data_IF_602414967309
#
_entry.id   IF_602414967309
#
_cell.length_a   1.000
_cell.length_b   1.000
_cell.length_c   1.000
_cell.angle_alpha   90.00
_cell.angle_beta   90.00
_cell.angle_gamma   90.00
#
_symmetry.space_group_name_H-M   'P 1'
#
loop_
_entity.id
_entity.type
_entity.pdbx_description
1 polymer ?
#
# COMPACT_ATOMS: atom_id res chain seq x y z
N UNK A 1 -8.20 -33.99 -23.93
CA UNK A 1 -6.61 -33.18 -24.63
C UNK A 1 -6.75 -32.38 -23.24
N UNK A 2 -6.16 -33.06 -22.16
CA UNK A 2 -5.23 -32.71 -21.00
C UNK A 2 -4.54 -31.32 -20.95
N UNK A 3 -4.66 -29.95 -20.45
CA UNK A 3 -3.74 -29.29 -20.39
C UNK A 3 -3.23 -29.03 -19.27
N UNK A 4 -2.69 -29.02 -18.33
CA UNK A 4 -2.00 -28.99 -17.59
C UNK A 4 -2.00 -27.90 -16.93
N UNK A 5 -3.14 -27.87 -15.70
CA UNK A 5 -3.01 -27.09 -14.96
C UNK A 5 -2.28 -27.37 -13.55
N UNK A 6 -1.09 -27.12 -14.11
CA UNK A 6 0.33 -27.07 -13.64
C UNK A 6 1.39 -25.94 -13.40
N UNK A 7 1.43 -25.36 -14.67
CA UNK A 7 2.03 -23.94 -14.89
C UNK A 7 1.69 -23.25 -15.18
N UNK A 8 0.61 -22.52 -14.41
CA UNK A 8 -0.13 -21.18 -14.06
C UNK A 8 0.08 -21.24 -12.69
N UNK A 9 0.62 -22.04 -11.87
CA UNK A 9 0.80 -21.98 -10.46
C UNK A 9 2.05 -21.34 -10.18
N UNK A 10 3.00 -21.57 -11.04
CA UNK A 10 4.57 -21.36 -10.72
C UNK A 10 5.13 -20.41 -11.46
N UNK A 11 4.57 -20.15 -12.47
CA UNK A 11 5.12 -18.69 -13.23
C UNK A 11 5.31 -17.04 -12.67
N UNK A 12 6.06 -16.98 -12.34
CA UNK A 12 6.71 -16.52 -11.15
C UNK A 12 5.69 -16.12 -10.15
N UNK A 13 6.05 -17.42 -9.54
CA UNK A 13 5.70 -17.26 -7.79
C UNK A 13 6.61 -16.55 -6.88
N UNK A 14 6.75 -15.60 -6.75
CA UNK A 14 7.30 -15.22 -5.11
C UNK A 14 7.17 -15.61 -4.11
N UNK A 15 8.13 -16.60 -3.63
CA UNK A 15 7.69 -17.04 -2.13
C UNK A 15 7.18 -16.00 -1.16
N UNK A 16 6.24 -16.55 -0.84
CA UNK A 16 5.29 -16.06 0.41
C UNK A 16 6.26 -15.10 1.54
N UNK A 17 6.74 -13.88 1.05
CA UNK A 17 7.26 -13.52 2.47
C UNK A 17 6.95 -13.66 3.98
N UNK A 18 7.50 -13.79 4.99
CA UNK A 18 7.14 -14.06 6.37
C UNK A 18 7.06 -12.17 6.58
N UNK A 19 5.05 -12.37 6.38
CA UNK A 19 4.86 -10.83 7.49
C UNK A 19 5.20 -11.01 7.83
N UNK A 20 6.06 -9.48 8.03
CA UNK A 20 6.84 -9.05 9.52
C UNK A 20 5.54 -8.69 10.30
N UNK A 21 6.13 -9.24 11.65
CA UNK A 21 5.16 -8.80 13.10
C UNK A 21 5.12 -6.97 12.67
N UNK A 22 3.16 -6.71 13.38
CA UNK A 22 3.22 -5.59 13.08
C UNK A 22 4.06 -4.89 13.82
N UNK A 23 5.05 -3.80 13.34
CA UNK A 23 5.59 -2.98 14.03
C UNK A 23 5.16 -2.10 15.61
N UNK A 24 6.27 -2.59 16.06
CA UNK A 24 5.99 -1.29 17.79
C UNK A 24 5.67 -0.07 17.88
N UNK A 25 6.08 0.18 15.81
CA UNK A 25 6.63 1.32 15.88
C UNK A 25 6.11 2.47 16.19
N UNK A 26 6.47 4.14 16.20
CA UNK A 26 5.54 5.40 17.07
C UNK A 26 4.63 5.19 15.93
N UNK A 27 3.17 5.89 16.99
CA UNK A 27 1.97 6.20 16.22
C UNK A 27 1.92 6.63 15.09
N UNK A 28 1.75 5.37 14.06
CA UNK A 28 2.22 6.15 12.46
C UNK A 28 0.13 7.03 12.75
N UNK A 29 0.52 8.29 11.83
CA UNK A 29 0.06 9.28 11.32
C UNK A 29 -1.10 8.52 11.00
N UNK A 30 -2.65 9.11 11.14
CA UNK A 30 -3.82 8.39 10.46
C UNK A 30 -3.95 9.80 9.26
N UNK A 31 -4.02 8.56 7.87
CA UNK A 31 -5.09 9.63 7.05
C UNK A 31 -6.10 10.14 7.02
N UNK A 32 -6.48 11.46 6.70
CA UNK A 32 -7.60 12.34 7.15
C UNK A 32 -8.71 11.86 6.09
N UNK A 33 -8.74 11.46 5.04
CA UNK A 33 -9.09 10.49 3.99
C UNK A 33 -10.11 9.34 4.31
N UNK A 34 -8.93 8.11 4.39
CA UNK A 34 -9.29 6.94 4.92
C UNK A 34 -9.50 6.33 5.93
N UNK A 35 -8.97 7.28 7.10
CA UNK A 35 -8.74 6.85 8.82
C UNK A 35 -7.56 5.50 8.68
N UNK A 36 -7.14 5.22 8.07
CA UNK A 36 -6.25 4.54 8.11
C UNK A 36 -4.52 4.78 8.27
N UNK A 37 -3.76 4.09 8.97
CA UNK A 37 -2.75 4.60 9.45
C UNK A 37 -1.55 4.17 8.37
N UNK A 38 -0.83 5.80 8.01
CA UNK A 38 -0.05 6.00 7.52
C UNK A 38 1.49 4.88 7.43
N UNK A 39 2.08 5.16 6.09
CA UNK A 39 3.47 4.28 6.73
C UNK A 39 4.00 5.37 7.61
N UNK A 40 4.00 6.69 7.49
CA UNK A 40 4.98 7.37 8.01
C UNK A 40 4.45 7.08 9.80
N UNK A 41 5.45 7.81 10.28
CA UNK A 41 5.57 8.05 11.82
C UNK A 41 4.36 9.55 11.93
N UNK A 42 3.82 9.81 13.09
CA UNK A 42 3.35 10.71 13.62
C UNK A 42 4.28 12.15 13.66
N UNK A 43 5.74 11.88 13.84
CA UNK A 43 6.43 12.60 14.04
C UNK A 43 6.80 13.30 13.09
N UNK A 44 6.79 12.88 11.29
CA UNK A 44 6.91 13.24 9.94
C UNK A 44 5.70 14.19 10.02
N UNK A 45 6.51 15.89 10.25
CA UNK A 45 5.62 17.30 10.30
C UNK A 45 5.06 17.39 8.67
N UNK A 46 4.07 17.84 8.53
CA UNK A 46 3.37 18.08 7.41
C UNK A 46 2.48 16.65 6.51
N UNK A 47 2.61 15.22 6.80
CA UNK A 47 1.92 14.49 6.22
C UNK A 47 0.57 14.02 7.17
N UNK A 48 -0.30 14.19 6.09
CA UNK A 48 -1.82 14.65 6.60
C UNK A 48 -2.38 12.93 5.92
N UNK A 49 -2.51 12.90 4.90
CA UNK A 49 -2.42 12.16 3.39
C UNK A 49 -1.35 10.67 3.52
N UNK A 50 -2.43 9.61 3.32
CA UNK A 50 -1.46 8.05 2.60
C UNK A 50 -0.96 8.66 1.71
N UNK A 51 0.00 7.71 0.79
CA UNK A 51 1.04 7.55 -0.38
C UNK A 51 -0.45 7.49 -1.32
N UNK A 52 -1.21 6.32 -0.98
CA UNK A 52 -2.49 6.33 -1.52
C UNK A 52 -3.65 7.13 -2.27
N UNK A 53 -3.58 8.18 -0.73
CA UNK A 53 -4.56 9.27 -1.31
C UNK A 53 -3.76 10.43 -1.79
N UNK A 54 -2.35 10.57 -1.43
CA UNK A 54 -1.55 11.59 -2.36
C UNK A 54 -1.78 11.51 -3.79
N UNK A 55 -1.55 10.83 -4.00
CA UNK A 55 -1.04 9.92 -5.46
C UNK A 55 -2.66 10.21 -6.42
N UNK A 56 -3.96 9.31 -5.53
CA UNK A 56 -4.75 10.05 -5.85
C UNK A 56 -5.52 11.30 -6.44
N UNK A 57 -5.32 12.47 -5.39
CA UNK A 57 -5.53 13.53 -5.50
C UNK A 57 -4.82 14.72 -6.36
N UNK A 58 -3.54 14.05 -6.33
CA UNK A 58 -2.34 14.30 -7.66
C UNK A 58 -3.12 14.48 -8.97
N UNK A 59 -4.00 13.20 -9.39
CA UNK A 59 -4.15 12.20 -10.73
C UNK A 59 -5.31 12.92 -10.95
N UNK A 60 -6.48 13.15 -9.83
CA UNK A 60 -7.20 14.20 -9.57
C UNK A 60 -7.16 15.83 -10.67
N UNK A 61 -6.61 16.20 -9.69
CA UNK A 61 -6.11 17.59 -10.34
C UNK A 61 -5.51 17.02 -11.61
N UNK A 62 -4.51 16.66 -12.07
CA UNK A 62 -4.28 16.35 -13.56
C UNK A 62 -4.91 16.07 -14.47
N UNK A 63 -6.56 15.11 -14.18
CA UNK A 63 -7.02 15.06 -15.08
C UNK A 63 -8.49 15.65 -15.43
N UNK A 64 -8.79 16.46 -13.99
CA UNK A 64 -10.01 17.38 -14.01
C UNK A 64 -10.13 18.86 -14.95
N UNK A 65 -9.82 18.28 -16.32
CA UNK A 65 -8.88 20.09 -16.48
C UNK A 65 -10.48 19.66 -17.63
#
# INVERSE_FOLDING_TARGET
MDRTDVADETYCAPAAPARPAPAEGPPYAECVLCREPTEYPESVKGITLCPVCEWQEAQRTACSG
#
